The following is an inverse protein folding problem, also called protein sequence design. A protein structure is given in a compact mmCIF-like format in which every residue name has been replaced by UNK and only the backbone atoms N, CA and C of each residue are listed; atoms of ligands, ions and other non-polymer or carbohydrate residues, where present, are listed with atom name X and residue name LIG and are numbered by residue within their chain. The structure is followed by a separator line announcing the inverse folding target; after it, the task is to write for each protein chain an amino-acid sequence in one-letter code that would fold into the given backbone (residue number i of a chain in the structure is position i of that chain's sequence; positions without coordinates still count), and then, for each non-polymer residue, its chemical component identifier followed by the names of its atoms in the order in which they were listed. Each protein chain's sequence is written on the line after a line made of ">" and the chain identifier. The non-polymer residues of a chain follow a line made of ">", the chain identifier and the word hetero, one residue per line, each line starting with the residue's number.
data_IF_156281725836
#
_entry.id   IF_156281725836
#
_cell.length_a   1.000
_cell.length_b   1.000
_cell.length_c   1.000
_cell.angle_alpha   90.00
_cell.angle_beta   90.00
_cell.angle_gamma   90.00
#
_symmetry.space_group_name_H-M   'P 1'
#
loop_
_entity.id
_entity.type
_entity.pdbx_description
1 polymer ?
#
# COMPACT_ATOMS: atom_id res chain seq x y z
N UNK A 1 12.12 -9.24 10.37
CA UNK A 1 11.86 -8.15 11.23
C UNK A 1 12.45 -6.86 10.90
N UNK A 2 12.21 -5.32 10.34
CA UNK A 2 12.95 -4.74 10.39
C UNK A 2 12.80 -3.53 11.26
N UNK A 3 11.86 -3.57 12.36
CA UNK A 3 11.82 -2.83 12.96
C UNK A 3 11.11 -1.65 12.96
N UNK A 4 10.28 -1.60 11.71
CA UNK A 4 9.00 -0.45 11.74
C UNK A 4 8.10 -0.63 12.05
N UNK A 5 7.40 0.36 12.30
CA UNK A 5 5.89 0.60 12.94
C UNK A 5 4.53 0.04 11.51
N UNK A 6 4.07 -0.37 11.75
CA UNK A 6 2.90 -0.84 11.09
C UNK A 6 2.57 -0.32 9.67
N UNK A 7 2.11 1.02 10.15
CA UNK A 7 2.11 2.03 8.61
C UNK A 7 3.40 2.24 7.93
N UNK A 8 4.58 2.04 8.24
CA UNK A 8 5.95 2.21 7.48
C UNK A 8 6.09 0.21 6.74
N UNK A 9 5.38 -0.06 7.22
CA UNK A 9 5.13 -1.47 6.38
C UNK A 9 4.37 -1.25 5.66
N UNK A 10 3.15 -0.44 5.53
CA UNK A 10 2.16 -0.30 4.55
C UNK A 10 3.08 0.48 3.66
N UNK A 11 3.46 1.58 4.08
CA UNK A 11 3.66 2.63 2.95
C UNK A 11 5.01 2.07 2.23
N UNK A 12 5.79 1.01 2.83
CA UNK A 12 6.76 0.61 2.18
C UNK A 12 6.43 -0.53 1.53
N UNK A 13 5.51 -1.24 1.51
CA UNK A 13 4.69 -2.30 0.58
C UNK A 13 3.76 -1.73 -0.74
N UNK A 14 3.21 -0.67 -0.10
CA UNK A 14 2.30 -0.14 -1.36
C UNK A 14 3.33 0.57 -2.41
N UNK A 15 4.20 1.27 -1.76
CA UNK A 15 5.40 2.53 -2.10
C UNK A 15 6.51 1.69 -2.87
N UNK A 16 6.53 -0.33 -2.77
CA UNK A 16 7.21 -0.86 -3.87
C UNK A 16 7.72 -0.39 -5.59
N UNK A 17 8.64 -0.36 -5.34
CA UNK A 17 9.01 0.23 -6.70
C UNK A 17 10.29 -0.61 -7.40
N UNK A 18 10.71 -2.13 -8.29
CA UNK A 18 11.37 -2.70 -8.32
C UNK A 18 12.76 -2.04 -8.92
N UNK A 19 14.00 -2.07 -8.72
CA UNK A 19 14.86 -1.20 -9.22
C UNK A 19 15.42 -1.74 -10.52
N UNK A 20 16.46 -1.64 -11.79
CA UNK A 20 16.97 -2.15 -12.48
C UNK A 20 17.61 -2.87 -12.20
N UNK A 21 18.22 -2.73 -10.63
CA UNK A 21 19.61 -3.36 -10.08
C UNK A 21 19.31 -5.24 -9.19
N UNK A 22 17.88 -4.50 -8.97
CA UNK A 22 17.53 -5.48 -8.04
C UNK A 22 16.76 -6.73 -9.08
N UNK A 23 17.37 -8.06 -8.90
CA UNK A 23 16.13 -9.46 -8.82
C UNK A 23 15.01 -9.04 -9.00
N UNK A 24 13.97 -9.85 -9.46
CA UNK A 24 12.88 -10.32 -8.94
C UNK A 24 12.26 -11.22 -7.84
N UNK A 25 13.29 -12.11 -7.53
CA UNK A 25 12.81 -12.73 -6.53
C UNK A 25 13.36 -11.86 -5.31
N UNK A 26 14.43 -11.09 -5.74
CA UNK A 26 14.52 -10.16 -3.88
C UNK A 26 13.69 -9.08 -3.80
N UNK A 27 12.62 -8.30 -5.04
CA UNK A 27 11.96 -7.68 -4.90
C UNK A 27 10.32 -8.46 -4.67
N UNK A 28 9.95 -9.42 -4.58
CA UNK A 28 9.09 -10.00 -4.29
C UNK A 28 9.36 -10.71 -2.58
N UNK A 29 10.44 -11.04 -1.68
CA UNK A 29 10.95 -11.43 -1.06
C UNK A 29 10.72 -9.85 -0.46
N UNK A 30 11.07 -9.01 -0.66
CA UNK A 30 10.66 -7.29 -0.20
C UNK A 30 9.57 -7.13 0.23
N UNK A 31 8.22 -7.52 -0.88
CA UNK A 31 7.28 -7.07 -0.90
C UNK A 31 6.29 -7.81 -0.07
N UNK A 32 6.59 -9.56 0.15
CA UNK A 32 6.04 -10.35 1.01
C UNK A 32 6.31 -9.74 2.61
N UNK A 33 7.75 -9.97 2.72
CA UNK A 33 7.85 -9.45 4.19
C UNK A 33 7.00 -7.95 4.56
N UNK A 34 7.02 -7.16 3.71
CA UNK A 34 6.78 -5.48 4.12
C UNK A 34 5.06 -5.59 4.05
N UNK A 35 4.04 -6.46 3.30
CA UNK A 35 2.93 -7.23 3.71
C UNK A 35 2.86 -7.74 5.12
N UNK A 36 3.66 -8.80 5.33
CA UNK A 36 3.47 -9.65 5.94
C UNK A 36 3.44 -8.93 7.83
N UNK A 37 4.69 -7.83 7.55
CA UNK A 37 5.00 -6.85 8.78
C UNK A 37 3.80 -5.68 9.06
N UNK A 38 3.18 -5.36 8.28
CA UNK A 38 1.73 -5.22 8.02
C UNK A 38 0.84 -5.72 8.41
N UNK A 39 0.63 -6.78 8.14
CA UNK A 39 -0.89 -7.66 8.37
C UNK A 39 -0.42 -7.83 10.01
N UNK A 40 0.95 -8.62 10.36
CA UNK A 40 0.88 -8.90 11.66
C UNK A 40 0.72 -7.64 12.64
N UNK A 41 1.25 -6.81 12.44
CA UNK A 41 1.53 -5.16 12.87
C UNK A 41 -0.27 -4.75 12.86
N UNK A 42 -1.11 -4.79 11.67
CA UNK A 42 -2.37 -4.94 12.20
C UNK A 42 -3.11 -5.12 13.25
N UNK A 43 -2.35 -6.43 14.17
CA UNK A 43 -3.34 -7.42 14.68
C UNK A 43 -4.52 -7.94 14.17
N UNK A 44 -4.81 -8.40 12.69
CA UNK A 44 -5.48 -8.86 12.24
C UNK A 44 -4.58 -10.69 12.23
N UNK A 45 -5.85 -11.61 12.31
CA UNK A 45 -5.48 -12.95 12.53
C UNK A 45 -6.57 -13.85 11.52
N UNK A 46 -7.67 -13.29 11.29
CA UNK A 46 -8.54 -14.07 10.79
C UNK A 46 -8.86 -13.79 9.47
N UNK A 47 -9.85 -14.09 8.13
CA UNK A 47 -10.06 -13.54 7.17
C UNK A 47 -10.75 -12.70 7.11
N UNK A 48 -11.73 -12.90 7.76
CA UNK A 48 -12.49 -11.28 7.35
C UNK A 48 -12.55 -10.12 8.11
N UNK A 49 -10.48 -10.36 8.64
CA UNK A 49 -10.27 -8.94 9.42
C UNK A 49 -9.08 -8.49 8.20
N UNK A 50 -8.86 -9.79 7.41
CA UNK A 50 -7.54 -9.30 6.45
C UNK A 50 -8.96 -9.25 5.32
N UNK A 51 -9.79 -9.25 5.00
CA UNK A 51 -10.36 -8.96 3.67
C UNK A 51 -11.30 -7.60 4.33
N UNK A 52 -11.30 -7.10 5.31
CA UNK A 52 -11.65 -5.63 6.00
C UNK A 52 -10.52 -4.59 5.96
N UNK A 53 -9.35 -5.34 6.15
CA UNK A 53 -8.26 -4.46 5.99
C UNK A 53 -7.71 -3.99 4.60
N UNK A 54 -7.48 -5.30 3.82
CA UNK A 54 -7.88 -4.89 1.92
C UNK A 54 -9.17 -3.82 1.72
N UNK A 55 -10.05 -4.10 2.35
CA UNK A 55 -11.08 -2.89 1.51
C UNK A 55 -10.83 -1.50 2.66
N UNK A 56 -10.70 -0.98 3.82
CA UNK A 56 -10.12 -0.02 3.87
C UNK A 56 -8.84 0.53 3.04
N UNK A 57 -7.98 -0.37 2.71
CA UNK A 57 -7.12 0.16 2.26
C UNK A 57 -6.99 0.36 1.09
N UNK A 58 -7.96 -0.25 -0.11
CA UNK A 58 -8.86 0.20 -1.04
C UNK A 58 -9.32 1.33 -1.28
N UNK A 59 -10.47 1.35 -0.45
CA UNK A 59 -11.33 2.79 -0.18
C UNK A 59 -10.76 3.85 0.21
N UNK A 60 -9.70 3.94 0.89
CA UNK A 60 -8.52 4.97 0.98
C UNK A 60 -8.07 5.42 -0.29
N UNK A 61 -7.45 4.44 -1.13
CA UNK A 61 -6.78 4.80 -2.33
C UNK A 61 -7.76 5.17 -3.23
N UNK A 62 -8.97 5.14 -3.33
CA UNK A 62 -9.74 5.89 -4.18
C UNK A 62 -10.48 7.30 -3.43
N UNK A 63 -10.80 7.13 -2.28
CA UNK A 63 -10.73 8.73 -1.91
C UNK A 63 -9.95 9.79 -1.81
N UNK A 64 -8.90 9.24 -2.15
CA UNK A 64 -7.70 10.32 -2.51
C UNK A 64 -7.65 10.92 -4.01
N UNK A 65 -7.50 9.40 -4.61
CA UNK A 65 -7.73 9.34 -6.02
C UNK A 65 -8.81 10.83 -6.48
N UNK A 66 -10.14 10.37 -5.94
CA UNK A 66 -11.13 11.30 -5.99
C UNK A 66 -10.97 12.69 -5.47
N UNK A 67 -10.52 12.91 -4.80
CA UNK A 67 -10.14 14.21 -4.54
C UNK A 67 -9.10 15.07 -5.30
N UNK A 68 -8.18 14.05 -5.73
CA UNK A 68 -6.71 14.53 -6.70
C UNK A 68 -7.18 14.62 -8.20
N UNK A 69 -8.20 13.71 -8.33
CA UNK A 69 -8.85 13.70 -9.85
C UNK A 69 -10.21 15.14 -9.85
N UNK A 70 -11.20 14.89 -9.07
CA UNK A 70 -11.88 15.77 -8.19
C UNK A 70 -11.12 17.74 -9.03
N UNK A 71 -10.38 17.51 -8.44
CA UNK A 71 -9.32 18.94 -8.30
C UNK A 71 -8.78 19.06 -9.75
N UNK A 72 -7.85 18.09 -9.95
CA UNK A 72 -7.14 18.20 -11.91
C UNK A 72 -8.97 18.11 -12.72
N UNK A 73 -9.95 18.17 -12.18
CA UNK A 73 -11.10 18.24 -13.11
C UNK A 73 -10.97 19.37 -13.05
N UNK A 74 -11.61 20.10 -11.98
CA UNK A 74 -11.91 21.51 -11.35
C UNK A 74 -10.65 22.65 -12.16
N UNK A 75 -9.49 22.20 -12.29
CA UNK A 75 -8.82 23.14 -12.88
C UNK A 75 -9.11 23.47 -14.40
N UNK A 76 -10.01 22.97 -15.01
CA UNK A 76 -10.29 22.97 -16.59
C UNK A 76 -9.38 22.47 -17.48
N UNK A 77 -9.80 21.92 -19.05
CA UNK A 77 -9.10 21.43 -19.98
C UNK A 77 -8.45 22.39 -19.88
N UNK A 78 -6.49 21.81 -19.74
CA UNK A 78 -5.41 22.19 -19.80
C UNK A 78 -5.69 22.51 -21.35
N UNK A 79 -5.20 23.55 -21.58
CA UNK A 79 -4.83 24.21 -22.87
C UNK A 79 -3.40 24.92 -22.77
#
# INVERSE_FOLDING_TARGET
>A
DFGFSTDEYRIRFRGARKSLSQTWVDFVDFSVKTLDGWITGSGVNDYDGLYSLFVKEHLLSNCFNDKLHQHLVDLGPIS
#
